data_IF_107496506299
#
_entry.id   IF_107496506299
#
_cell.length_a   1.000
_cell.length_b   1.000
_cell.length_c   1.000
_cell.angle_alpha   90.00
_cell.angle_beta   90.00
_cell.angle_gamma   90.00
#
_symmetry.space_group_name_H-M   'P 1'
#
loop_
_entity.id
_entity.type
_entity.pdbx_description
1 polymer ?
#
# COMPACT_ATOMS: atom_id res chain seq x y z
N UNK A 1 15.08 -21.93 -29.30
CA UNK A 1 15.56 -20.75 -28.70
C UNK A 1 16.35 -20.64 -27.40
N UNK A 2 17.53 -20.51 -27.33
CA UNK A 2 18.52 -20.35 -26.40
C UNK A 2 17.91 -19.21 -25.41
N UNK A 3 17.47 -19.37 -24.52
CA UNK A 3 17.34 -18.41 -23.39
C UNK A 3 18.82 -17.74 -23.22
N UNK A 4 18.42 -16.64 -23.37
CA UNK A 4 19.45 -15.47 -22.89
C UNK A 4 19.72 -15.72 -21.76
N UNK A 5 21.17 -16.45 -21.97
CA UNK A 5 21.80 -16.19 -20.56
C UNK A 5 21.93 -15.13 -19.99
N UNK A 6 21.38 -15.00 -18.71
CA UNK A 6 21.36 -13.74 -17.68
C UNK A 6 23.12 -13.56 -17.25
N UNK A 7 23.69 -13.05 -17.68
CA UNK A 7 25.40 -13.31 -17.13
C UNK A 7 25.69 -13.17 -15.62
N UNK A 8 25.62 -11.85 -15.18
CA UNK A 8 24.85 -11.17 -13.72
C UNK A 8 24.31 -12.72 -12.72
N UNK A 9 23.39 -13.58 -13.39
CA UNK A 9 22.78 -14.72 -12.79
C UNK A 9 24.23 -15.83 -11.80
N UNK A 10 24.77 -15.97 -12.80
CA UNK A 10 25.80 -16.80 -11.77
C UNK A 10 27.05 -16.34 -11.52
N UNK A 11 27.62 -15.23 -11.92
CA UNK A 11 28.73 -14.47 -11.20
C UNK A 11 28.47 -13.76 -9.75
N UNK A 12 28.83 -14.65 -8.67
CA UNK A 12 28.41 -14.39 -7.21
C UNK A 12 29.09 -13.18 -6.80
N UNK A 13 30.66 -12.62 -7.64
CA UNK A 13 31.40 -11.38 -7.29
C UNK A 13 30.46 -10.20 -8.13
N UNK A 14 29.92 -10.32 -9.01
CA UNK A 14 29.09 -8.99 -9.47
C UNK A 14 27.71 -8.76 -8.64
N UNK A 15 27.13 -10.32 -8.20
CA UNK A 15 26.38 -9.57 -7.45
C UNK A 15 26.61 -9.04 -5.83
N UNK A 16 27.95 -9.70 -5.50
CA UNK A 16 28.18 -8.83 -4.19
C UNK A 16 28.66 -7.45 -4.12
N UNK A 17 29.07 -7.16 -5.40
CA UNK A 17 29.32 -5.88 -6.13
C UNK A 17 27.90 -5.24 -6.20
N UNK A 18 27.20 -5.13 -6.64
CA UNK A 18 25.49 -5.11 -7.05
C UNK A 18 25.15 -4.78 -5.57
N UNK A 19 25.46 -5.74 -5.05
CA UNK A 19 24.47 -5.44 -3.11
C UNK A 19 25.00 -4.52 -3.12
N UNK A 20 26.85 -4.39 -2.72
CA UNK A 20 27.32 -3.83 -1.76
C UNK A 20 26.65 -1.78 -2.27
N UNK A 21 26.55 -1.70 -3.62
CA UNK A 21 26.35 -0.51 -3.92
C UNK A 21 25.23 -0.24 -4.00
N UNK A 22 24.42 -1.37 -4.06
CA UNK A 22 22.71 -0.69 -3.64
C UNK A 22 22.15 -0.52 -2.20
N UNK A 23 23.30 -1.23 -1.44
CA UNK A 23 23.32 -0.61 0.03
C UNK A 23 23.59 0.46 0.37
N UNK A 24 24.86 1.10 -0.18
CA UNK A 24 25.31 2.52 0.30
C UNK A 24 24.03 3.53 -0.55
N UNK A 25 23.28 3.01 -1.75
CA UNK A 25 22.41 3.67 -2.66
C UNK A 25 21.38 3.98 -1.33
N UNK A 26 20.88 2.72 -0.83
CA UNK A 26 19.52 2.76 -0.13
C UNK A 26 19.75 3.17 1.23
N UNK A 27 20.60 3.19 1.78
CA UNK A 27 21.24 3.82 2.89
C UNK A 27 21.50 5.76 3.10
N UNK A 28 21.77 6.10 1.78
CA UNK A 28 21.79 7.38 1.44
C UNK A 28 20.15 7.68 0.92
N UNK A 29 19.64 7.22 0.39
CA UNK A 29 18.13 7.77 0.39
C UNK A 29 17.09 7.46 1.82
N UNK A 30 17.78 6.81 2.49
CA UNK A 30 16.82 6.62 4.07
C UNK A 30 17.47 7.58 4.85
N UNK A 31 18.85 7.58 4.64
CA UNK A 31 19.29 9.56 5.51
C UNK A 31 18.32 10.69 4.67
N UNK A 32 18.51 10.78 3.30
CA UNK A 32 17.75 11.84 2.57
C UNK A 32 16.17 12.15 3.20
N UNK A 33 15.70 10.98 3.44
CA UNK A 33 14.74 10.69 3.79
C UNK A 33 14.21 11.01 5.52
N UNK A 34 15.16 10.47 6.08
CA UNK A 34 15.40 10.91 7.82
C UNK A 34 15.77 12.93 7.72
N UNK A 35 15.93 13.42 6.85
CA UNK A 35 16.56 15.20 6.91
C UNK A 35 15.20 15.62 6.19
N UNK A 36 14.37 14.83 5.54
CA UNK A 36 13.12 15.07 5.17
C UNK A 36 13.54 16.32 3.85
N UNK A 37 14.36 15.64 3.04
CA UNK A 37 14.88 15.68 1.43
C UNK A 37 14.38 14.97 0.67
N UNK A 38 14.07 13.76 0.96
CA UNK A 38 13.40 12.81 0.34
C UNK A 38 11.82 12.55 0.48
N UNK A 39 10.56 13.04 0.03
CA UNK A 39 9.81 12.51 0.40
C UNK A 39 8.87 11.38 1.11
N UNK A 40 9.24 10.74 -0.40
CA UNK A 40 9.22 8.97 -0.17
C UNK A 40 9.83 8.72 -1.16
N UNK A 41 10.26 7.08 -1.10
CA UNK A 41 10.80 6.23 -2.40
C UNK A 41 10.98 4.84 -1.99
N UNK A 42 10.59 4.20 -2.95
CA UNK A 42 10.24 3.06 -3.21
C UNK A 42 11.68 2.33 -3.31
N UNK A 43 11.43 0.92 -2.43
CA UNK A 43 12.12 -0.09 -3.01
C UNK A 43 11.32 -1.99 -3.21
N UNK A 44 11.70 -1.55 -4.60
CA UNK A 44 10.83 -2.93 -5.86
C UNK A 44 11.59 -3.96 -6.08
N UNK A 45 11.38 -5.02 -4.52
CA UNK A 45 12.06 -6.11 -4.97
C UNK A 45 10.56 -7.22 -6.39
N UNK A 46 11.23 -8.44 -6.79
CA UNK A 46 10.52 -9.22 -7.14
C UNK A 46 9.28 -9.56 -6.53
N UNK A 47 9.60 -9.89 -5.07
CA UNK A 47 8.20 -10.64 -4.33
C UNK A 47 7.31 -9.77 -3.43
N UNK A 48 8.04 -8.39 -3.19
CA UNK A 48 7.54 -7.50 -2.62
C UNK A 48 7.56 -6.07 -2.86
N UNK A 49 6.75 -4.73 -2.42
CA UNK A 49 7.80 -3.50 -2.80
C UNK A 49 7.58 -2.82 -1.35
N UNK A 50 8.22 -1.97 -0.67
CA UNK A 50 8.34 -1.46 0.05
C UNK A 50 8.18 0.64 -0.03
N UNK A 51 7.36 1.02 0.70
CA UNK A 51 7.42 2.40 0.45
C UNK A 51 7.87 2.72 1.67
N UNK A 52 8.55 3.64 1.57
CA UNK A 52 8.69 4.56 2.77
C UNK A 52 8.63 5.79 2.50
N UNK A 53 8.40 6.71 3.93
CA UNK A 53 7.50 7.82 3.78
C UNK A 53 8.30 8.78 4.71
N UNK A 54 8.88 10.35 4.67
CA UNK A 54 9.06 10.91 5.28
C UNK A 54 8.35 11.19 6.76
N UNK A 55 8.92 11.51 7.66
CA UNK A 55 7.90 12.20 8.68
C UNK A 55 6.87 13.68 8.43
N UNK A 56 5.74 13.80 8.70
CA UNK A 56 5.07 14.72 7.79
C UNK A 56 4.06 14.16 6.62
N UNK A 57 4.31 13.17 5.77
CA UNK A 57 3.37 12.68 4.80
C UNK A 57 2.54 11.43 5.43
N UNK A 58 1.80 11.53 4.90
CA UNK A 58 0.10 10.78 4.56
C UNK A 58 -0.47 11.21 5.93
N UNK A 59 -0.44 11.73 7.07
CA UNK A 59 -0.75 12.58 7.81
C UNK A 59 -0.05 11.47 9.57
N UNK A 60 1.28 10.82 9.01
CA UNK A 60 1.99 10.56 10.37
C UNK A 60 3.13 11.30 10.75
N UNK A 61 3.55 11.65 12.05
CA UNK A 61 4.42 12.25 12.41
C UNK A 61 6.04 11.71 12.39
N UNK A 62 5.64 10.64 12.31
CA UNK A 62 6.92 10.14 12.10
C UNK A 62 7.47 9.20 10.74
N UNK A 63 8.68 9.04 10.50
CA UNK A 63 8.60 8.34 9.26
C UNK A 63 8.28 6.85 9.52
N UNK A 64 7.48 6.16 7.79
CA UNK A 64 6.46 5.57 7.99
C UNK A 64 7.43 4.03 6.95
N UNK A 65 7.59 3.15 6.91
CA UNK A 65 7.57 2.33 5.91
C UNK A 65 6.91 0.92 5.83
N UNK A 66 6.05 1.41 4.43
CA UNK A 66 4.93 0.42 4.62
C UNK A 66 5.24 -0.67 3.36
N UNK A 67 4.90 -2.18 3.84
CA UNK A 67 5.55 -2.90 2.85
C UNK A 67 4.16 -3.86 2.44
N UNK A 68 4.52 -4.61 0.86
CA UNK A 68 3.07 -5.21 0.50
C UNK A 68 3.87 -5.91 -1.07
N UNK A 69 3.25 -6.78 -1.14
CA UNK A 69 2.14 -8.17 -0.02
C UNK A 69 3.71 -8.47 0.60
N UNK A 70 2.90 -8.99 2.18
CA UNK A 70 3.94 -9.77 3.06
C UNK A 70 3.66 -11.22 2.92
N UNK A 71 4.41 -12.29 3.57
CA UNK A 71 4.85 -13.66 3.97
C UNK A 71 4.29 -13.78 4.91
N UNK A 72 4.05 -14.95 5.84
CA UNK A 72 4.17 -14.96 7.24
C UNK A 72 5.38 -15.44 7.68
N UNK A 73 6.00 -15.90 6.61
CA UNK A 73 8.01 -16.03 6.98
C UNK A 73 8.82 -14.45 7.27
N UNK A 74 8.28 -13.59 5.85
CA UNK A 74 8.62 -12.39 6.20
C UNK A 74 8.52 -11.90 7.53
N UNK A 75 6.81 -11.41 7.63
CA UNK A 75 6.76 -11.19 9.00
C UNK A 75 7.48 -11.41 10.54
N UNK A 76 7.54 -12.77 10.78
CA UNK A 76 7.93 -13.73 11.45
C UNK A 76 9.39 -13.32 11.32
N UNK A 77 10.36 -13.59 10.69
CA UNK A 77 11.74 -12.85 10.55
C UNK A 77 11.88 -11.33 10.44
N UNK A 78 10.78 -10.31 10.29
CA UNK A 78 11.12 -9.09 10.95
C UNK A 78 11.09 -8.93 12.81
N UNK A 79 9.81 -9.88 12.85
CA UNK A 79 9.53 -10.23 14.23
C UNK A 79 10.81 -10.13 15.12
N UNK A 80 11.77 -11.25 14.23
CA UNK A 80 12.48 -12.20 15.48
C UNK A 80 13.86 -10.83 15.65
N UNK A 81 13.81 -9.82 14.62
CA UNK A 81 14.56 -8.83 14.49
C UNK A 81 14.45 -7.58 14.79
N UNK A 82 13.39 -7.96 16.20
CA UNK A 82 12.70 -7.13 16.57
C UNK A 82 12.01 -5.38 16.14
N UNK A 83 11.86 -6.04 15.08
CA UNK A 83 10.44 -4.76 14.42
C UNK A 83 9.39 -5.02 14.60
N UNK A 84 9.07 -3.88 15.20
CA UNK A 84 7.35 -3.82 15.53
C UNK A 84 6.97 -3.12 14.42
N UNK A 85 5.92 -3.76 13.77
CA UNK A 85 4.85 -3.32 13.26
C UNK A 85 3.26 -3.61 13.05
N UNK A 86 2.46 -2.92 12.39
CA UNK A 86 1.15 -2.75 12.81
C UNK A 86 0.39 -3.49 11.02
N UNK A 87 -0.92 -4.35 11.14
CA UNK A 87 -1.27 -4.72 9.69
C UNK A 87 -2.77 -3.89 9.46
N UNK A 88 -2.78 -2.99 8.65
CA UNK A 88 -3.53 -1.73 9.26
C UNK A 88 -4.99 -2.85 8.65
N UNK A 89 -4.90 -3.53 7.44
CA UNK A 89 -6.29 -3.85 7.08
C UNK A 89 -6.98 -5.01 7.43
N UNK A 90 -6.07 -5.52 8.34
CA UNK A 90 -6.68 -6.46 9.41
C UNK A 90 -7.20 -6.08 10.59
N UNK A 91 -6.59 -4.85 11.25
CA UNK A 91 -7.25 -4.45 12.47
C UNK A 91 -8.75 -4.06 12.25
N UNK A 92 -7.92 -3.07 10.90
CA UNK A 92 -9.75 -2.16 10.47
C UNK A 92 -10.95 -3.32 10.38
N UNK A 93 -10.72 -4.47 9.82
CA UNK A 93 -11.84 -5.25 10.19
C UNK A 93 -12.39 -5.86 12.00
N UNK A 94 -11.09 -5.81 12.24
CA UNK A 94 -11.73 -6.16 13.96
C UNK A 94 -12.26 -5.10 14.25
N UNK A 95 -12.21 -3.35 14.19
CA UNK A 95 -12.95 -2.54 14.62
C UNK A 95 -13.82 -2.05 13.79
N UNK A 96 -14.30 -2.52 12.77
CA UNK A 96 -15.25 -2.46 12.21
C UNK A 96 -16.33 -3.33 12.64
N UNK A 97 -16.59 -4.94 12.87
CA UNK A 97 -16.72 -5.34 13.82
C UNK A 97 -17.53 -5.51 15.01
N UNK A 98 -16.61 -5.15 15.76
CA UNK A 98 -17.04 -4.59 17.34
C UNK A 98 -17.81 -2.97 17.29
N UNK A 99 -17.76 -2.21 16.65
CA UNK A 99 -18.90 -0.79 16.71
C UNK A 99 -20.04 -1.30 16.20
N UNK A 100 -20.37 -2.07 14.91
CA UNK A 100 -21.59 -3.19 14.77
C UNK A 100 -22.43 -3.65 15.70
N UNK A 101 -21.36 -4.21 16.87
CA UNK A 101 -22.16 -4.94 17.99
C UNK A 101 -22.27 -4.16 18.99
N UNK A 102 -22.29 -2.45 19.08
CA UNK A 102 -22.56 -2.21 20.26
C UNK A 102 -23.77 -0.84 19.34
N UNK A 103 -24.34 -0.95 18.51
CA UNK A 103 -25.10 0.02 17.97
C UNK A 103 -26.49 -1.03 17.72
N UNK A 104 -26.79 -2.53 18.02
CA UNK A 104 -27.92 -3.39 17.63
C UNK A 104 -28.71 -3.46 19.21
N UNK A 105 -28.39 -2.92 20.12
CA UNK A 105 -29.20 -3.05 21.62
C UNK A 105 -29.80 -1.54 21.93
N UNK A 106 -30.92 -1.47 21.53
CA UNK A 106 -32.10 -0.29 21.77
C UNK A 106 -33.03 -0.54 21.29
N UNK A 107 -34.19 -0.24 21.35
CA UNK A 107 -36.06 0.00 20.86
C UNK A 107 -36.50 -1.82 20.16
N UNK A 108 -36.86 -2.86 20.98
CA UNK A 108 -38.06 -3.62 20.48
C UNK A 108 -39.26 -2.79 21.05
N UNK A 109 -40.50 -2.76 20.34
CA UNK A 109 -41.86 -3.42 20.28
C UNK A 109 -42.00 -3.59 19.25
N UNK A 110 -43.58 -3.92 18.97
CA UNK A 110 -43.97 -5.65 18.15
C UNK A 110 -45.11 -5.31 16.87
N UNK A 111 -45.26 -5.66 15.91
CA UNK A 111 -46.47 -5.71 15.05
C UNK A 111 -46.31 -6.61 13.78
N UNK A 112 -47.07 -8.04 13.94
CA UNK A 112 -47.54 -8.59 13.12
C UNK A 112 -47.18 -8.83 11.70
N UNK A 113 -47.29 -10.20 11.43
CA UNK A 113 -48.08 -10.38 10.05
C UNK A 113 -47.37 -11.70 9.07
N UNK A 114 -46.95 -12.75 9.17
CA UNK A 114 -47.00 -13.74 7.94
C UNK A 114 -46.62 -13.43 6.61
N UNK A 115 -45.64 -14.71 5.77
CA UNK A 115 -46.14 -15.78 5.53
C UNK A 115 -44.80 -16.41 4.16
N UNK A 116 -44.26 -17.58 4.75
CA UNK A 116 -44.02 -18.72 4.11
C UNK A 116 -42.69 -18.76 3.09
N UNK A 117 -41.69 -18.84 3.62
CA UNK A 117 -41.18 -20.10 2.71
C UNK A 117 -41.00 -20.49 0.71
N UNK A 118 -39.42 -20.83 0.28
CA UNK A 118 -38.85 -21.39 0.69
C UNK A 118 -37.54 -21.65 -0.47
N UNK A 119 -36.31 -22.32 0.08
CA UNK A 119 -35.14 -22.97 -0.60
C UNK A 119 -34.44 -22.17 -1.61
N UNK A 120 -32.71 -22.28 -1.23
CA UNK A 120 -31.83 -22.42 -2.30
C UNK A 120 -30.33 -22.08 -1.25
N UNK A 121 -29.70 -22.80 -0.43
CA UNK A 121 -28.62 -23.48 0.02
C UNK A 121 -27.74 -22.42 0.78
N UNK A 122 -27.55 -23.23 2.40
CA UNK A 122 -26.71 -22.53 3.05
C UNK A 122 -25.16 -22.48 2.97
N UNK A 123 -24.54 -21.27 2.78
CA UNK A 123 -23.48 -21.21 3.05
C UNK A 123 -22.72 -21.18 4.88
N UNK A 124 -21.59 -21.52 5.20
CA UNK A 124 -21.47 -21.95 6.48
C UNK A 124 -21.02 -20.62 7.08
N UNK A 125 -22.32 -20.48 8.13
CA UNK A 125 -22.01 -19.23 9.24
C UNK A 125 -20.64 -19.73 10.32
N UNK A 126 -19.62 -19.85 10.18
CA UNK A 126 -18.84 -19.77 11.67
C UNK A 126 -18.82 -18.41 12.93
N UNK A 127 -20.28 -18.66 13.24
CA UNK A 127 -20.44 -17.48 14.63
C UNK A 127 -19.47 -18.13 15.49
N UNK A 128 -18.36 -17.40 15.87
CA UNK A 128 -17.58 -17.35 17.61
C UNK A 128 -17.17 -15.97 17.89
N UNK A 129 -18.30 -15.48 18.52
CA UNK A 129 -18.43 -14.47 19.55
C UNK A 129 -17.88 -14.36 20.85
N UNK A 130 -16.91 -13.55 20.54
CA UNK A 130 -15.51 -13.52 21.73
C UNK A 130 -16.34 -12.04 22.91
N UNK A 131 -17.75 -12.44 22.53
CA UNK A 131 -18.14 -11.37 23.71
C UNK A 131 -19.35 -12.14 24.90
N UNK A 132 -19.49 -13.76 24.63
CA UNK A 132 -20.38 -14.63 25.13
C UNK A 132 -19.94 -15.05 26.02
N UNK A 133 -19.08 -14.64 27.17
CA UNK A 133 -19.03 -14.95 28.84
C UNK A 133 -19.85 -14.48 29.97
N UNK A 134 -20.25 -13.01 29.82
CA UNK A 134 -20.95 -12.17 30.84
C UNK A 134 -22.77 -12.91 31.12
N UNK A 135 -23.31 -13.67 29.86
CA UNK A 135 -24.50 -13.76 30.52
C UNK A 135 -24.41 -15.55 30.84
N UNK A 136 -23.43 -15.76 30.78
CA UNK A 136 -22.88 -17.59 31.41
C UNK A 136 -22.68 -17.22 33.03
N UNK A 137 -22.04 -16.19 33.08
CA UNK A 137 -21.82 -15.56 34.74
C UNK A 137 -23.51 -15.21 35.65
N UNK A 138 -24.19 -14.82 34.73
CA UNK A 138 -25.72 -14.32 35.31
C UNK A 138 -26.65 -15.39 35.06
N UNK A 139 -26.26 -16.92 34.48
CA UNK A 139 -27.33 -17.83 34.62
C UNK A 139 -26.70 -19.31 35.02
N UNK A 140 -25.28 -18.98 35.72
CA UNK A 140 -25.05 -19.80 36.68
C UNK A 140 -24.17 -21.58 36.12
N UNK A 141 -23.98 -21.54 34.73
CA UNK A 141 -23.35 -22.47 33.80
C UNK A 141 -22.24 -22.35 33.75
N UNK A 142 -21.08 -22.41 34.79
CA UNK A 142 -19.27 -22.13 34.02
C UNK A 142 -19.52 -23.59 34.24
N UNK A 143 -20.10 -24.27 34.83
CA UNK A 143 -19.26 -25.96 34.99
C UNK A 143 -19.21 -26.86 33.73
N UNK A 144 -19.69 -26.63 32.53
CA UNK A 144 -20.21 -27.12 31.86
C UNK A 144 -19.20 -26.76 29.96
N UNK A 145 -18.92 -25.39 29.95
CA UNK A 145 -18.19 -25.13 28.63
C UNK A 145 -16.86 -25.36 29.05
N UNK A 146 -16.23 -26.31 28.44
CA UNK A 146 -14.86 -26.38 28.54
C UNK A 146 -13.92 -24.96 27.63
N UNK A 147 -13.20 -24.49 28.00
CA UNK A 147 -12.48 -23.25 27.10
C UNK A 147 -11.92 -24.04 26.62
N UNK A 148 -11.74 -23.52 24.82
CA UNK A 148 -10.74 -23.57 24.24
C UNK A 148 -9.56 -23.77 24.32
N UNK A 149 -8.41 -24.58 24.05
CA UNK A 149 -7.39 -24.76 24.70
C UNK A 149 -6.37 -23.46 23.99
N UNK A 150 -5.59 -23.06 24.74
CA UNK A 150 -4.83 -22.17 24.09
C UNK A 150 -4.40 -22.12 22.69
N UNK A 151 -4.01 -23.52 22.38
CA UNK A 151 -3.21 -24.14 21.21
C UNK A 151 -4.09 -24.01 19.77
N UNK A 152 -5.31 -24.01 20.28
CA UNK A 152 -6.88 -23.61 19.25
C UNK A 152 -7.11 -22.36 18.82
N UNK A 153 -6.64 -21.93 20.08
CA UNK A 153 -6.71 -20.03 19.79
C UNK A 153 -5.26 -19.88 19.20
N UNK A 154 -4.21 -20.56 19.18
CA UNK A 154 -3.06 -19.95 18.76
C UNK A 154 -3.26 -20.66 16.76
N UNK A 155 -3.79 -21.58 17.00
CA UNK A 155 -4.18 -22.34 15.79
C UNK A 155 -4.78 -21.44 14.77
N UNK A 156 -6.10 -21.08 15.14
CA UNK A 156 -6.63 -19.77 14.66
C UNK A 156 -6.42 -18.82 13.86
N UNK A 157 -5.52 -18.20 15.30
CA UNK A 157 -4.52 -16.72 14.72
C UNK A 157 -3.31 -17.17 13.77
N UNK A 158 -2.98 -18.59 13.35
CA UNK A 158 -2.15 -18.69 12.64
C UNK A 158 -2.91 -19.18 11.44
N UNK A 159 -4.06 -19.92 11.11
CA UNK A 159 -4.67 -20.21 10.14
C UNK A 159 -5.18 -18.49 9.40
N UNK A 160 -5.35 -17.72 9.87
CA UNK A 160 -6.08 -16.22 9.66
C UNK A 160 -4.58 -15.33 9.08
N UNK A 161 -3.41 -15.62 9.79
CA UNK A 161 -2.40 -14.50 9.45
C UNK A 161 -2.03 -15.08 8.25
N UNK A 162 -1.77 -16.68 7.49
CA UNK A 162 -1.77 -17.24 6.65
C UNK A 162 -2.77 -16.94 5.62
N UNK A 163 -3.98 -16.67 5.41
CA UNK A 163 -4.83 -16.42 4.44
C UNK A 163 -4.81 -15.37 3.80
N UNK A 164 -3.74 -14.13 4.48
CA UNK A 164 -3.85 -12.64 3.61
C UNK A 164 -2.09 -12.92 2.69
N UNK A 165 -1.15 -14.03 3.14
CA UNK A 165 -0.29 -14.19 2.60
C UNK A 165 -0.69 -14.02 0.85
N UNK A 166 0.53 -13.12 0.29
CA UNK A 166 0.27 -12.67 -1.06
C UNK A 166 -0.41 -11.82 -0.75
N UNK A 167 -1.53 -10.91 -0.72
CA UNK A 167 -2.79 -10.14 -0.95
C UNK A 167 -2.12 -9.00 -0.32
N UNK A 168 -2.39 -8.04 -1.14
CA UNK A 168 -2.63 -6.50 -0.44
C UNK A 168 -3.10 -6.38 0.79
N UNK A 169 -3.89 -7.07 1.62
CA UNK A 169 -4.23 -7.15 2.76
C UNK A 169 -3.12 -7.75 4.09
N UNK A 170 -2.29 -8.06 3.46
CA UNK A 170 -0.87 -8.70 4.08
C UNK A 170 -0.26 -7.50 4.82
N UNK A 171 -0.15 -5.73 3.89
CA UNK A 171 0.00 -4.68 3.96
C UNK A 171 0.95 -4.75 5.76
N UNK A 172 2.29 -5.06 5.83
CA UNK A 172 2.95 -4.45 6.66
C UNK A 172 3.62 -3.07 7.21
N UNK A 173 2.69 -2.29 7.86
CA UNK A 173 3.15 -0.85 8.37
C UNK A 173 4.52 -1.08 9.68
N UNK A 174 5.16 -0.66 9.67
CA UNK A 174 6.37 -0.40 9.94
C UNK A 174 6.44 1.29 10.37
N UNK A 175 6.32 1.82 11.55
CA UNK A 175 6.52 3.50 12.13
C UNK A 175 7.92 3.67 12.96
N UNK A 176 8.43 5.19 13.04
CA UNK A 176 9.27 5.78 13.87
C UNK A 176 10.95 5.21 13.51
N UNK A 177 11.41 4.96 15.00
CA UNK A 177 12.93 4.11 14.79
C UNK A 177 12.75 2.77 13.97
N UNK A 178 11.85 1.96 14.35
CA UNK A 178 11.55 0.50 13.38
C UNK A 178 12.00 0.68 12.20
N UNK A 179 12.18 1.60 11.59
CA UNK A 179 12.22 2.12 9.92
C UNK A 179 13.34 1.93 9.72
N UNK A 180 14.42 2.06 10.83
CA UNK A 180 15.76 1.93 10.75
C UNK A 180 16.26 0.79 10.28
N UNK A 181 15.86 -0.04 11.71
CA UNK A 181 15.98 -1.58 11.63
C UNK A 181 15.85 -2.25 10.65
N UNK A 182 13.90 -1.83 10.09
CA UNK A 182 13.47 -2.06 8.66
C UNK A 182 15.05 -1.62 7.72
N UNK A 183 15.63 -0.99 7.35
CA UNK A 183 16.57 -0.92 6.37
C UNK A 183 17.82 -1.87 6.49
N UNK A 184 18.55 -2.09 7.98
CA UNK A 184 19.06 -2.99 7.91
C UNK A 184 18.86 -4.52 7.91
N UNK A 185 17.43 -4.86 8.28
CA UNK A 185 17.13 -6.26 8.35
C UNK A 185 17.27 -6.26 6.47
N UNK A 186 16.50 -5.42 5.39
CA UNK A 186 16.11 -5.04 3.82
C UNK A 186 17.92 -5.57 3.63
N UNK A 187 18.86 -5.10 4.21
CA UNK A 187 20.12 -4.73 3.37
C UNK A 187 20.66 -6.46 3.89
N UNK A 188 20.30 -7.22 4.94
CA UNK A 188 20.85 -7.96 5.28
C UNK A 188 19.79 -9.29 4.62
N UNK A 189 19.59 -9.01 4.05
CA UNK A 189 17.88 -9.95 3.73
C UNK A 189 18.10 -10.99 2.67
N UNK A 190 18.00 -12.53 2.74
CA UNK A 190 18.09 -12.87 1.97
C UNK A 190 17.80 -13.42 0.34
N UNK A 191 16.40 -13.18 0.85
CA UNK A 191 14.96 -13.45 0.09
C UNK A 191 14.60 -12.09 -0.96
N UNK A 192 15.51 -11.10 -0.70
CA UNK A 192 15.32 -9.78 -0.79
C UNK A 192 15.33 -10.14 -2.87
N UNK A 193 16.56 -10.88 -2.62
CA UNK A 193 16.59 -10.91 -4.34
C UNK A 193 16.24 -11.83 -4.83
N UNK A 194 15.75 -12.45 -6.18
CA UNK A 194 15.28 -13.08 -6.56
C UNK A 194 15.90 -14.34 -7.06
N UNK A 195 15.52 -15.54 -6.73
CA UNK A 195 16.42 -17.06 -6.49
C UNK A 195 16.34 -17.22 -8.13
N UNK A 196 15.66 -16.95 -8.98
CA UNK A 196 15.41 -17.48 -10.19
C UNK A 196 14.72 -16.04 -11.51
N UNK A 197 15.09 -16.64 -12.46
CA UNK A 197 13.98 -15.64 -13.98
C UNK A 197 14.93 -14.59 -14.22
N UNK A 198 14.84 -13.68 -15.22
CA UNK A 198 14.88 -12.52 -15.33
C UNK A 198 15.90 -11.30 -14.41
N UNK A 199 15.75 -11.33 -13.49
CA UNK A 199 15.74 -10.45 -12.15
C UNK A 199 16.62 -11.36 -11.15
N UNK A 200 17.34 -12.22 -11.39
CA UNK A 200 17.89 -13.41 -10.76
C UNK A 200 19.14 -12.30 -10.15
N UNK A 201 19.68 -12.84 -9.15
CA UNK A 201 20.83 -12.79 -8.49
C UNK A 201 21.12 -10.69 -8.98
N UNK A 202 19.96 -9.62 -9.20
CA UNK A 202 19.82 -8.54 -8.68
C UNK A 202 19.36 -7.82 -7.46
N UNK A 203 19.61 -6.64 -7.11
CA UNK A 203 19.29 -6.21 -5.97
C UNK A 203 17.92 -5.52 -6.65
N UNK A 204 17.16 -5.00 -5.53
CA UNK A 204 15.66 -4.45 -5.83
C UNK A 204 16.00 -2.82 -6.34
N UNK A 205 14.71 -2.93 -6.93
CA UNK A 205 15.14 -1.19 -8.07
C UNK A 205 14.47 -0.71 -6.80
N UNK A 206 15.51 1.01 -6.67
CA UNK A 206 14.97 2.09 -6.03
C UNK A 206 14.68 3.14 -6.80
N UNK A 207 13.06 3.43 -6.16
CA UNK A 207 12.69 4.81 -7.21
C UNK A 207 12.19 5.26 -6.10
N UNK A 208 13.06 7.24 -6.19
CA UNK A 208 12.60 8.27 -5.64
C UNK A 208 12.16 9.12 -6.82
N UNK A 209 11.54 10.58 -6.13
CA UNK A 209 10.83 11.76 -7.26
C UNK A 209 12.26 12.53 -6.65
N UNK A 210 13.80 12.30 -5.83
CA UNK A 210 14.73 13.01 -5.97
C UNK A 210 16.00 12.58 -6.02
N UNK A 211 17.07 13.22 -6.70
CA UNK A 211 18.25 12.55 -6.82
C UNK A 211 19.18 11.84 -5.46
N UNK A 212 19.51 10.87 -5.60
CA UNK A 212 20.15 10.32 -4.65
C UNK A 212 21.66 9.23 -5.23
N UNK A 213 22.41 8.99 -4.04
CA UNK A 213 23.76 8.41 -4.45
C UNK A 213 23.37 6.96 -5.38
N UNK A 214 23.49 6.67 -6.30
CA UNK A 214 23.49 5.92 -7.46
C UNK A 214 22.33 5.77 -8.05
N UNK A 215 21.47 6.82 -7.90
CA UNK A 215 20.68 6.81 -8.69
C UNK A 215 20.94 7.63 -10.67
N UNK A 216 19.88 7.21 -11.13
CA UNK A 216 20.25 7.83 -12.94
C UNK A 216 18.67 8.46 -13.11
N UNK A 217 19.06 9.58 -13.39
CA UNK A 217 17.58 10.05 -13.83
C UNK A 217 17.31 9.15 -15.67
N UNK A 218 16.29 8.90 -15.58
CA UNK A 218 14.80 8.32 -16.71
C UNK A 218 14.36 9.02 -17.26
N UNK A 219 14.02 9.70 -18.52
CA UNK A 219 13.11 10.34 -19.14
C UNK A 219 12.02 9.43 -19.21
N UNK A 220 10.63 9.56 -18.82
CA UNK A 220 9.90 9.18 -19.07
C UNK A 220 9.19 8.62 -20.98
N UNK A 221 9.00 7.80 -21.33
CA UNK A 221 8.71 7.76 -22.60
C UNK A 221 7.34 8.89 -23.10
N UNK A 222 7.34 9.75 -23.94
CA UNK A 222 6.15 10.64 -23.96
C UNK A 222 5.63 10.55 -25.17
N UNK A 223 4.64 10.10 -25.73
CA UNK A 223 3.93 10.28 -27.02
C UNK A 223 2.72 10.96 -27.30
N UNK A 224 2.52 12.15 -28.20
CA UNK A 224 1.56 12.48 -28.46
C UNK A 224 1.15 12.53 -29.75
N UNK A 225 -0.22 12.33 -29.25
CA UNK A 225 -1.25 11.95 -30.45
C UNK A 225 -2.17 12.93 -30.92
N UNK A 226 -2.94 13.23 -31.80
CA UNK A 226 -3.75 14.25 -32.62
C UNK A 226 -4.86 13.21 -33.48
N UNK A 227 -6.22 13.93 -33.10
CA UNK A 227 -7.56 13.34 -33.89
C UNK A 227 -8.41 13.97 -33.97
N UNK A 228 -9.31 13.93 -34.63
CA UNK A 228 -10.70 14.12 -34.55
C UNK A 228 -11.70 12.82 -34.24
N UNK A 229 -12.46 13.75 -33.13
CA UNK A 229 -13.47 12.56 -32.43
C UNK A 229 -14.98 13.37 -33.26
N UNK A 230 -15.87 13.12 -33.50
CA UNK A 230 -17.23 12.73 -34.03
C UNK A 230 -17.58 13.20 -33.04
N UNK A 231 -18.70 14.21 -32.51
CA UNK A 231 -19.80 14.21 -31.36
C UNK A 231 -20.93 15.05 -31.63
N UNK A 232 -21.89 15.13 -30.90
CA UNK A 232 -23.51 15.06 -32.19
C UNK A 232 -23.64 16.54 -32.91
N UNK A 233 -22.82 17.55 -32.63
CA UNK A 233 -22.56 18.44 -33.28
C UNK A 233 -21.77 19.19 -34.16
N UNK A 234 -20.88 18.21 -34.27
CA UNK A 234 -19.37 18.88 -34.91
C UNK A 234 -18.37 17.37 -35.12
N UNK A 235 -16.51 18.08 -35.57
CA UNK A 235 -15.90 17.55 -35.59
C UNK A 235 -14.39 18.37 -34.40
N UNK A 236 -14.50 17.56 -33.55
CA UNK A 236 -13.61 18.49 -32.70
C UNK A 236 -12.07 17.88 -32.66
N UNK A 237 -10.76 18.69 -32.68
CA UNK A 237 -9.84 18.22 -31.92
C UNK A 237 -9.45 17.89 -30.96
N UNK A 238 -9.23 16.52 -31.05
CA UNK A 238 -9.24 15.57 -29.78
C UNK A 238 -7.25 15.55 -29.40
N UNK A 239 -6.86 15.80 -28.65
CA UNK A 239 -5.19 15.58 -28.27
C UNK A 239 -5.01 14.67 -27.08
N UNK A 240 -4.02 13.69 -27.03
CA UNK A 240 -3.53 12.85 -26.31
C UNK A 240 -2.03 12.85 -25.98
N UNK A 241 -1.86 12.63 -24.68
CA UNK A 241 -0.54 12.66 -24.15
C UNK A 241 -0.37 11.28 -23.41
N UNK A 242 0.29 9.95 -23.94
CA UNK A 242 0.38 8.67 -24.01
C UNK A 242 1.93 9.21 -22.76
N UNK A 243 1.97 8.64 -21.67
CA UNK A 243 3.58 8.47 -20.88
C UNK A 243 3.71 7.28 -20.09
N UNK A 244 4.89 6.84 -20.68
CA UNK A 244 5.38 5.25 -20.40
C UNK A 244 6.68 5.22 -19.66
N UNK A 245 6.72 4.31 -18.59
CA UNK A 245 7.74 4.47 -17.16
C UNK A 245 7.03 4.67 -15.98
N UNK A 246 7.63 4.07 -15.34
CA UNK A 246 7.64 3.89 -13.58
C UNK A 246 7.36 5.46 -13.26
N UNK A 247 5.97 5.89 -13.41
CA UNK A 247 5.27 6.63 -13.01
C UNK A 247 4.81 7.14 -11.58
N UNK A 248 5.73 8.12 -10.67
CA UNK A 248 5.09 7.87 -9.56
C UNK A 248 4.42 8.99 -9.18
N UNK A 249 3.58 8.90 -8.17
CA UNK A 249 2.18 9.79 -7.65
C UNK A 249 2.86 11.23 -7.90
N UNK A 250 3.64 11.74 -7.53
CA UNK A 250 4.50 13.38 -7.42
C UNK A 250 4.31 13.56 -9.09
N UNK A 251 4.29 12.64 -10.37
CA UNK A 251 4.52 12.94 -11.53
C UNK A 251 3.37 13.33 -12.05
N UNK A 252 2.25 12.14 -11.62
CA UNK A 252 0.69 12.39 -11.95
C UNK A 252 0.41 14.05 -11.22
N UNK A 253 0.33 14.45 -10.21
CA UNK A 253 0.01 15.98 -9.87
C UNK A 253 1.04 16.80 -10.48
N UNK A 254 2.15 16.97 -10.72
CA UNK A 254 3.01 17.71 -11.50
C UNK A 254 2.31 17.84 -13.09
N UNK A 255 1.46 16.45 -13.71
CA UNK A 255 0.92 16.88 -14.67
C UNK A 255 -0.21 17.39 -14.97
N UNK A 256 -1.05 17.37 -13.59
CA UNK A 256 -2.26 17.67 -13.55
C UNK A 256 -2.21 19.23 -13.29
N UNK A 257 -1.15 19.66 -12.11
CA UNK A 257 -0.96 21.21 -12.50
C UNK A 257 -0.49 21.80 -13.52
N UNK A 258 -0.23 21.32 -14.40
CA UNK A 258 0.45 21.82 -15.76
C UNK A 258 -0.98 21.76 -16.92
N UNK A 259 -1.81 20.56 -16.67
CA UNK A 259 -2.70 20.76 -17.61
C UNK A 259 -3.66 21.14 -17.52
N UNK A 260 -4.29 21.45 -15.83
CA UNK A 260 -5.12 22.62 -15.61
C UNK A 260 -5.80 23.66 -15.93
N UNK A 261 -4.43 24.64 -16.07
CA UNK A 261 -4.19 25.91 -16.53
C UNK A 261 -4.15 25.87 -18.57
N UNK A 262 -3.35 25.16 -18.53
CA UNK A 262 -3.39 24.79 -20.05
C UNK A 262 -4.37 24.45 -20.98
N UNK A 263 -5.21 23.54 -20.21
CA UNK A 263 -6.71 23.16 -20.79
C UNK A 263 -8.02 23.38 -20.61
N UNK A 264 -7.96 24.81 -19.71
CA UNK A 264 -8.78 25.55 -19.28
C UNK A 264 -9.48 24.75 -18.28
N UNK A 265 -9.08 23.79 -17.16
CA UNK A 265 -10.14 23.35 -16.61
C UNK A 265 -10.41 21.75 -17.32
N UNK A 266 -9.79 21.63 -17.89
CA UNK A 266 -11.02 20.29 -19.37
C UNK A 266 -9.88 19.48 -19.42
N UNK A 267 -9.66 18.08 -18.72
CA UNK A 267 -8.54 17.31 -19.21
C UNK A 267 -9.46 15.53 -18.47
N UNK A 268 -8.53 14.77 -19.12
CA UNK A 268 -8.71 13.05 -18.96
C UNK A 268 -7.70 12.88 -18.63
N UNK A 269 -7.08 11.91 -17.68
CA UNK A 269 -6.10 11.09 -17.38
C UNK A 269 -6.94 9.49 -17.15
N UNK A 270 -6.17 8.53 -18.14
CA UNK A 270 -6.50 7.50 -18.09
C UNK A 270 -5.31 7.11 -17.46
N UNK A 271 -5.17 5.66 -16.44
CA UNK A 271 -4.49 5.17 -15.68
C UNK A 271 -4.38 4.13 -15.54
N UNK A 272 -3.18 2.98 -15.95
CA UNK A 272 -2.56 1.88 -15.35
C UNK A 272 -2.13 1.64 -14.48
N UNK A 273 -2.76 1.56 -13.07
CA UNK A 273 -1.63 1.33 -12.06
C UNK A 273 -1.22 0.02 -11.86
N UNK A 274 0.41 -0.06 -10.92
CA UNK A 274 0.56 -0.98 -10.89
C UNK A 274 -0.32 -1.65 -9.63
N UNK A 275 -0.96 -2.74 -9.47
CA UNK A 275 -2.60 -3.42 -8.91
C UNK A 275 -1.56 -3.47 -7.45
N UNK A 276 -0.26 -4.06 -7.53
CA UNK A 276 0.25 -4.31 -6.01
C UNK A 276 0.47 -3.45 -4.68
N UNK A 277 0.30 -1.83 -5.87
CA UNK A 277 1.10 -0.21 -5.11
C UNK A 277 -0.28 -0.15 -4.80
N UNK A 278 -1.55 -0.67 -4.90
CA UNK A 278 -3.00 -0.14 -4.16
C UNK A 278 -3.09 -0.15 -2.49
N UNK A 279 -1.66 -1.44 -2.08
CA UNK A 279 -1.65 -1.47 -0.76
C UNK A 279 -1.23 0.00 0.04
N UNK A 280 -0.87 0.20 -1.03
CA UNK A 280 0.07 1.88 -0.05
C UNK A 280 -0.74 3.02 0.27
N UNK A 281 -2.18 3.18 -0.16
CA UNK A 281 -3.53 3.83 -0.04
C UNK A 281 -3.60 3.73 1.29
N UNK A 282 -3.26 2.73 2.10
CA UNK A 282 -3.56 2.22 3.50
C UNK A 282 -3.31 3.76 4.35
N UNK A 283 -3.61 4.46 5.19
CA UNK A 283 -3.62 5.58 6.00
C UNK A 283 -2.75 4.99 7.00
N UNK A 284 -1.38 5.67 8.07
CA UNK A 284 -0.85 5.14 9.06
C UNK A 284 -2.35 5.59 9.90
N UNK A 285 -2.23 4.91 11.32
CA UNK A 285 -3.25 5.81 12.40
C UNK A 285 -2.46 6.99 12.71
N UNK A 286 -3.67 8.25 12.17
CA UNK A 286 -3.89 9.52 12.39
C UNK A 286 -3.07 9.95 13.87
N UNK A 287 -1.90 10.80 13.82
CA UNK A 287 -1.64 11.74 15.00
C UNK A 287 -1.92 13.16 14.62
N UNK A 288 -2.97 13.82 15.12
CA UNK A 288 -3.56 14.97 14.53
C UNK A 288 -2.28 16.43 14.32
N UNK A 289 -1.12 15.97 14.11
CA UNK A 289 -0.22 16.97 14.12
C UNK A 289 0.32 17.16 12.60
N UNK A 290 -0.52 18.20 12.09
CA UNK A 290 0.51 18.46 10.83
C UNK A 290 2.08 19.66 11.20
N UNK A 291 2.92 18.47 10.47
CA UNK A 291 4.20 19.08 10.21
C UNK A 291 4.59 19.35 9.20
N UNK A 292 4.93 20.80 8.95
CA UNK A 292 5.35 21.08 7.74
C UNK A 292 6.64 20.27 7.39
N UNK A 293 7.08 20.02 6.24
CA UNK A 293 7.65 19.35 5.53
C UNK A 293 8.83 20.58 4.70
N UNK A 294 10.09 20.20 5.27
CA UNK A 294 10.77 21.62 4.48
C UNK A 294 10.61 21.47 3.03
N UNK A 295 11.06 22.22 1.91
CA UNK A 295 11.22 22.22 0.55
C UNK A 295 12.46 20.40 0.27
N UNK A 296 11.84 19.44 -0.21
CA UNK A 296 12.36 18.40 -0.35
C UNK A 296 12.21 18.22 -2.02
N UNK A 297 12.41 19.27 -2.98
CA UNK A 297 12.39 19.19 -4.47
C UNK A 297 11.48 19.46 -4.99
N UNK A 298 10.08 18.83 -4.57
CA UNK A 298 8.92 19.15 -5.02
C UNK A 298 8.06 20.33 -4.56
N UNK A 299 6.85 20.19 -5.58
CA UNK A 299 6.37 21.60 -5.66
C UNK A 299 5.26 21.92 -4.75
N UNK A 300 5.24 22.50 -3.78
CA UNK A 300 4.82 22.74 -2.28
C UNK A 300 3.25 22.09 -2.47
N UNK A 301 2.16 22.66 -3.70
CA UNK A 301 1.07 21.89 -3.79
C UNK A 301 0.87 20.37 -3.45
N UNK A 302 2.08 19.61 -4.12
CA UNK A 302 2.91 18.29 -4.38
C UNK A 302 2.46 17.65 -2.91
N UNK A 303 3.63 18.68 -2.27
CA UNK A 303 3.67 18.01 -0.46
C UNK A 303 2.87 18.00 0.03
N UNK A 304 1.56 19.11 0.01
CA UNK A 304 0.59 19.54 0.66
C UNK A 304 -0.47 18.06 0.77
N UNK A 305 -0.66 17.93 -0.82
CA UNK A 305 -1.43 17.07 -1.19
C UNK A 305 -0.85 15.48 -0.29
N UNK A 306 0.55 14.88 -0.74
CA UNK A 306 0.90 13.75 -0.45
C UNK A 306 0.85 14.06 1.09
N UNK A 307 0.74 15.24 2.24
CA UNK A 307 0.57 15.30 3.18
C UNK A 307 -0.55 14.60 4.09
N UNK A 308 -1.39 14.80 3.17
CA UNK A 308 -3.08 14.59 3.45
C UNK A 308 -2.91 13.03 3.98
N UNK A 309 -3.59 12.23 4.40
CA UNK A 309 -4.42 10.91 4.63
C UNK A 309 -4.88 10.39 3.58
N UNK A 310 -4.16 9.39 2.83
CA UNK A 310 -5.12 8.65 1.65
C UNK A 310 -6.73 8.15 2.11
N UNK A 311 -7.16 8.70 0.91
CA UNK A 311 -8.74 8.18 0.97
C UNK A 311 -8.57 7.14 0.16
N UNK A 312 -8.22 6.51 -0.33
CA UNK A 312 -8.23 5.22 -1.31
C UNK A 312 -8.57 3.78 -1.21
N UNK A 313 -7.79 3.68 -0.23
CA UNK A 313 -7.65 2.37 0.77
C UNK A 313 -7.23 1.23 0.50
N UNK A 314 -7.86 0.47 -0.60
CA UNK A 314 -7.55 -0.92 -1.60
C UNK A 314 -7.17 -0.61 -2.79
N UNK A 315 -8.37 0.50 -2.98
CA UNK A 315 -8.06 0.98 -4.64
C UNK A 315 -6.78 1.79 -4.94
N UNK A 316 -7.35 1.57 -6.39
CA UNK A 316 -6.45 2.45 -7.70
C UNK A 316 -7.04 3.31 -8.31
N UNK A 317 -6.53 4.70 -8.88
CA UNK A 317 -7.07 5.47 -9.59
C UNK A 317 -6.96 5.01 -11.06
N UNK A 318 -8.12 5.04 -11.74
CA UNK A 318 -7.84 4.44 -13.05
C UNK A 318 -8.09 5.64 -14.07
N UNK A 319 -9.13 6.67 -13.87
CA UNK A 319 -9.68 7.21 -14.42
C UNK A 319 -9.24 8.60 -13.57
N UNK A 320 -8.80 9.72 -13.44
CA UNK A 320 -9.28 10.79 -13.27
C UNK A 320 -9.50 11.91 -14.47
N UNK A 321 -10.53 12.57 -13.82
CA UNK A 321 -11.23 13.77 -15.04
C UNK A 321 -11.43 14.97 -14.16
N UNK A 322 -10.67 16.05 -14.78
CA UNK A 322 -11.32 17.53 -14.45
C UNK A 322 -11.96 18.18 -15.53
N UNK A 323 -12.67 18.65 -14.83
CA UNK A 323 -13.58 19.65 -15.55
C UNK A 323 -14.27 20.25 -14.89
N UNK A 324 -14.42 21.95 -15.45
CA UNK A 324 -14.73 23.31 -14.80
C UNK A 324 -13.17 23.31 -13.33
N UNK A 325 -12.50 22.75 -13.36
CA UNK A 325 -11.59 22.95 -12.00
C UNK A 325 -11.86 22.15 -11.26
N UNK A 326 -12.83 21.14 -11.15
CA UNK A 326 -13.35 20.27 -10.41
C UNK A 326 -12.55 18.93 -10.91
N UNK A 327 -12.07 18.05 -9.94
CA UNK A 327 -11.62 16.98 -10.18
C UNK A 327 -12.91 15.31 -10.15
N UNK A 328 -13.08 14.50 -10.80
CA UNK A 328 -13.54 13.28 -10.77
C UNK A 328 -12.80 12.15 -10.85
N UNK A 329 -12.91 10.89 -10.35
CA UNK A 329 -12.46 9.82 -10.65
C UNK A 329 -12.99 8.83 -10.81
N UNK A 330 -12.54 7.38 -11.23
CA UNK A 330 -13.09 6.36 -11.04
C UNK A 330 -11.83 5.47 -10.39
N UNK A 331 -11.99 4.80 -9.71
CA UNK A 331 -11.31 3.41 -8.99
C UNK A 331 -10.96 2.22 -9.87
#
# INVERSE_FOLDING_TARGET
>A
MAGKACPWAQDQALQQVLMSDWSVSFTSLYNLLRARLCPYFYVCAAQFSVLFRAAGLAGSAVPTAAIAPTTRGLREAMRSEGIEFSLPFLEEGRSRKQKNSEESLEEETPGGGSSVEDAGEPAPSDDEDDGSFSWLEEMGVQDKVKKPDTISIQLRKEKHEVQVDHRPESLVLVRGSNTFTLLNFLISCRSLVAAAGPQAGLPPTLLAPVAFRGGTMHTLKARTLSGRARLQGGFEDVFSLEVLGPVLPHSLHALTLLLGPAQRGSFRALLSPHEPSAAFNAAPPQEGVQQELPPCGLHPRTVDQLSQSPTLGKSCLRLLEMKDYCYTWKL
#
